data_IF_233872228915
#
_entry.id   IF_233872228915
#
_cell.length_a   1.000
_cell.length_b   1.000
_cell.length_c   1.000
_cell.angle_alpha   90.00
_cell.angle_beta   90.00
_cell.angle_gamma   90.00
#
_symmetry.space_group_name_H-M   'P 1'
#
loop_
_entity.id
_entity.type
_entity.pdbx_description
1 polymer ?
#
# COMPACT_ATOMS: atom_id res chain seq x y z
N UNK A 1 11.26 11.35 -14.82
CA UNK A 1 9.88 11.91 -14.55
C UNK A 1 8.87 11.23 -13.94
N UNK A 2 8.60 9.91 -14.28
CA UNK A 2 7.72 8.98 -13.38
C UNK A 2 7.44 9.10 -12.23
N UNK A 3 8.60 9.55 -11.39
CA UNK A 3 9.03 9.35 -9.89
C UNK A 3 8.46 10.72 -9.58
N UNK A 4 8.97 11.86 -9.90
CA UNK A 4 8.39 13.20 -9.11
C UNK A 4 7.14 13.58 -9.25
N UNK A 5 6.59 12.98 -10.41
CA UNK A 5 5.44 13.40 -10.49
C UNK A 5 4.30 12.45 -9.59
N UNK A 6 4.66 11.20 -9.58
CA UNK A 6 4.16 10.31 -8.53
C UNK A 6 4.27 11.39 -7.14
N UNK A 7 5.29 11.25 -6.38
CA UNK A 7 6.14 12.63 -5.33
C UNK A 7 4.84 13.56 -5.38
N UNK A 8 4.67 13.87 -6.36
CA UNK A 8 4.00 15.49 -6.59
C UNK A 8 2.13 15.06 -6.04
N UNK A 9 2.30 14.07 -6.98
CA UNK A 9 0.40 13.62 -6.17
C UNK A 9 0.35 12.95 -4.79
N UNK A 10 1.36 12.36 -4.63
CA UNK A 10 1.42 11.61 -2.95
C UNK A 10 1.52 13.06 -2.12
N UNK A 11 2.51 14.28 -2.13
CA UNK A 11 2.38 15.18 -1.04
C UNK A 11 0.77 15.75 -1.63
N UNK A 12 0.37 16.23 -2.52
CA UNK A 12 -0.68 17.19 -2.72
C UNK A 12 -1.99 16.27 -2.17
N UNK A 13 -1.98 15.02 -2.30
CA UNK A 13 -3.00 13.92 -1.21
C UNK A 13 -2.90 14.10 -0.19
N UNK A 14 -1.52 14.30 0.70
CA UNK A 14 -1.01 14.24 1.89
C UNK A 14 -2.26 15.57 2.41
N UNK A 15 -1.10 16.42 1.33
CA UNK A 15 -2.14 17.75 2.37
C UNK A 15 -3.62 18.15 2.59
N UNK A 16 -3.99 17.65 1.03
CA UNK A 16 -5.54 17.42 0.93
C UNK A 16 -6.08 16.39 2.18
N UNK A 17 -5.32 15.65 2.61
CA UNK A 17 -5.70 14.64 3.80
C UNK A 17 -6.09 15.13 5.11
N UNK A 18 -4.95 16.16 4.88
CA UNK A 18 -4.44 16.69 6.39
C UNK A 18 -5.79 17.66 6.60
N UNK A 19 -6.07 18.41 5.51
CA UNK A 19 -7.11 19.46 5.37
C UNK A 19 -8.25 18.97 5.72
N UNK A 20 -8.72 18.51 5.40
CA UNK A 20 -10.22 17.25 5.55
C UNK A 20 -10.06 16.81 6.71
N UNK A 21 -9.06 16.34 7.08
CA UNK A 21 -8.93 15.85 8.69
C UNK A 21 -9.28 16.78 9.74
N UNK A 22 -8.76 17.96 9.27
CA UNK A 22 -8.63 19.20 10.80
C UNK A 22 -10.18 19.80 10.48
N UNK A 23 -10.03 20.12 8.85
CA UNK A 23 -11.32 20.69 8.82
C UNK A 23 -12.96 19.57 9.30
N UNK A 24 -12.81 18.86 9.40
CA UNK A 24 -13.99 17.79 10.15
C UNK A 24 -14.33 17.10 9.06
N UNK A 25 -14.18 16.94 7.64
CA UNK A 25 -14.64 16.74 6.67
C UNK A 25 -14.13 15.17 6.16
N UNK A 26 -14.02 14.35 6.90
CA UNK A 26 -13.46 13.27 6.10
C UNK A 26 -13.98 12.27 5.71
N UNK A 27 -15.35 12.86 5.54
CA UNK A 27 -16.76 12.01 4.79
C UNK A 27 -16.37 12.14 3.75
N UNK A 28 -15.55 13.52 2.66
CA UNK A 28 -14.88 13.48 1.62
C UNK A 28 -13.65 12.35 0.87
N UNK A 29 -12.88 12.30 2.15
CA UNK A 29 -11.76 11.41 1.78
C UNK A 29 -12.25 9.92 1.76
N UNK A 30 -13.68 9.53 2.69
CA UNK A 30 -14.18 8.42 2.62
C UNK A 30 -14.63 7.92 0.93
N UNK A 31 -15.10 9.38 0.25
CA UNK A 31 -16.15 9.47 -0.94
C UNK A 31 -14.53 8.73 -2.20
N UNK A 32 -13.60 9.73 -1.56
CA UNK A 32 -11.96 9.31 -2.86
C UNK A 32 -11.87 8.24 -2.33
N UNK A 33 -11.91 7.14 -1.48
CA UNK A 33 -11.20 6.04 -1.38
C UNK A 33 -12.12 5.55 -1.77
N UNK A 34 -13.80 5.53 -1.67
CA UNK A 34 -15.18 4.22 -2.28
C UNK A 34 -14.57 4.67 -4.12
N UNK A 35 -14.49 6.00 -4.54
CA UNK A 35 -14.41 5.73 -6.16
C UNK A 35 -13.01 5.70 -5.93
N UNK A 36 -12.12 5.25 -5.29
CA UNK A 36 -10.66 4.89 -5.57
C UNK A 36 -10.88 2.28 -5.58
N UNK A 37 -11.74 2.45 -4.98
CA UNK A 37 -12.07 0.97 -4.83
C UNK A 37 -12.74 0.57 -6.06
N UNK A 38 -13.72 1.74 -6.64
CA UNK A 38 -14.02 1.05 -7.91
C UNK A 38 -13.30 0.87 -9.05
N UNK A 39 -12.41 2.32 -9.08
CA UNK A 39 -11.49 2.31 -10.09
C UNK A 39 -10.32 0.82 -10.27
N UNK A 40 -10.09 0.48 -8.65
CA UNK A 40 -9.16 -0.88 -8.45
C UNK A 40 -9.56 -1.93 -9.13
N UNK A 41 -11.17 -1.87 -9.89
CA UNK A 41 -11.13 -2.98 -10.85
C UNK A 41 -10.22 -2.75 -12.17
N UNK A 42 -10.36 -1.41 -12.42
CA UNK A 42 -9.33 -1.41 -13.80
C UNK A 42 -7.78 -1.44 -13.61
N UNK A 43 -7.35 -0.43 -12.39
CA UNK A 43 -5.93 -0.28 -12.08
C UNK A 43 -5.55 -0.70 -11.10
N UNK A 44 -6.05 -1.68 -10.65
CA UNK A 44 -5.37 -2.60 -9.32
C UNK A 44 -5.03 -1.69 -8.44
N UNK A 45 -4.72 -1.96 -7.12
CA UNK A 45 -4.33 -0.73 -5.76
C UNK A 45 -3.03 -0.05 -6.48
N UNK A 46 -3.92 1.38 -7.53
CA UNK A 46 -3.12 2.36 -7.65
C UNK A 46 -3.42 3.54 -6.42
N UNK A 47 -4.79 3.06 -5.77
CA UNK A 47 -4.53 4.20 -4.80
C UNK A 47 -3.51 4.17 -3.73
N UNK A 48 -2.90 2.87 -3.37
CA UNK A 48 -2.24 2.61 -2.59
C UNK A 48 -0.63 2.93 -2.78
N UNK A 49 -0.55 3.09 -3.77
CA UNK A 49 0.88 3.66 -4.41
C UNK A 49 0.71 5.16 -4.87
N UNK A 50 -0.61 5.48 -4.71
CA UNK A 50 -0.26 7.08 -5.50
C UNK A 50 -1.13 8.52 -4.77
N UNK A 51 -2.29 7.57 -3.86
CA UNK A 51 -2.97 8.51 -3.09
C UNK A 51 -3.07 8.29 -1.71
N UNK A 52 -2.87 7.29 -0.94
CA UNK A 52 -2.58 6.90 0.39
C UNK A 52 -1.74 8.02 1.18
N UNK A 53 -2.42 8.63 1.99
CA UNK A 53 -1.29 8.92 3.02
C UNK A 53 -0.19 8.10 3.75
N UNK A 54 -1.05 7.40 4.22
CA UNK A 54 -0.13 5.94 5.16
C UNK A 54 1.11 5.84 4.53
N UNK A 55 0.77 5.56 2.88
CA UNK A 55 1.83 5.06 2.16
C UNK A 55 3.19 6.59 1.74
N UNK A 56 2.84 7.42 1.48
CA UNK A 56 3.38 8.54 1.87
C UNK A 56 4.50 8.46 2.72
N UNK A 57 3.57 8.82 3.79
CA UNK A 57 4.29 9.07 5.67
C UNK A 57 5.38 7.73 5.88
N UNK A 58 5.06 7.08 5.69
CA UNK A 58 5.65 5.73 5.33
C UNK A 58 7.20 5.54 4.90
N UNK A 59 6.87 6.16 3.50
CA UNK A 59 8.04 5.88 2.58
C UNK A 59 9.29 6.89 2.67
N UNK A 60 9.64 7.83 3.48
CA UNK A 60 10.40 8.58 4.14
C UNK A 60 11.21 7.49 4.83
N UNK A 61 10.61 7.21 5.75
CA UNK A 61 11.34 6.25 7.10
C UNK A 61 12.10 5.60 6.67
N UNK A 62 11.71 4.15 5.59
CA UNK A 62 12.34 3.42 5.11
C UNK A 62 13.19 3.78 4.45
N UNK A 63 13.44 4.65 3.27
CA UNK A 63 14.38 5.48 2.50
C UNK A 63 15.52 5.86 3.49
N UNK A 64 15.35 6.89 5.50
CA UNK A 64 15.91 6.90 5.88
C UNK A 64 16.80 5.57 6.89
N UNK A 65 16.32 4.64 6.81
CA UNK A 65 16.42 3.76 7.84
C UNK A 65 17.50 2.68 6.74
N UNK A 66 17.64 3.03 5.44
CA UNK A 66 18.08 2.22 4.77
C UNK A 66 19.39 3.31 4.64
N UNK A 67 19.10 4.66 4.43
CA UNK A 67 20.34 5.38 4.24
C UNK A 67 21.19 5.49 5.79
N UNK A 68 20.90 4.66 7.00
CA UNK A 68 20.98 4.93 8.25
C UNK A 68 21.69 3.33 8.44
N UNK A 69 21.47 2.34 7.41
CA UNK A 69 21.74 0.96 7.30
C UNK A 69 20.86 0.22 8.39
N UNK A 70 19.66 0.92 9.31
CA UNK A 70 19.38 0.32 10.28
C UNK A 70 18.42 -0.91 9.78
N UNK A 71 18.70 -2.30 10.37
CA UNK A 71 17.46 -3.09 9.93
C UNK A 71 16.54 -2.96 10.68
N UNK A 72 15.31 -3.36 9.62
CA UNK A 72 13.91 -3.57 10.49
C UNK A 72 13.60 -4.85 10.82
N UNK A 73 12.67 -5.44 11.82
CA UNK A 73 12.47 -6.23 11.97
C UNK A 73 11.56 -7.39 11.11
N UNK A 74 11.78 -7.94 11.36
CA UNK A 74 10.99 -9.32 9.76
C UNK A 74 9.28 -9.34 10.49
N UNK A 75 8.78 -9.24 9.71
CA UNK A 75 7.11 -10.11 9.96
C UNK A 75 7.10 -11.09 10.45
N UNK A 76 6.63 -11.24 11.66
CA UNK A 76 6.46 -12.50 12.57
C UNK A 76 5.33 -13.55 12.22
N UNK A 77 5.58 -14.75 12.33
CA UNK A 77 4.81 -15.82 11.26
C UNK A 77 3.75 -15.83 11.30
N UNK A 78 3.22 -15.66 12.80
CA UNK A 78 1.56 -15.37 13.24
C UNK A 78 0.43 -14.51 12.51
N UNK A 79 1.80 -13.22 12.08
CA UNK A 79 1.01 -12.11 11.47
C UNK A 79 0.76 -12.44 10.45
N UNK A 80 1.66 -13.25 9.37
CA UNK A 80 1.62 -14.07 8.31
C UNK A 80 0.41 -14.63 7.62
N UNK A 81 -0.32 -14.24 8.35
CA UNK A 81 -1.50 -15.30 7.89
C UNK A 81 -3.17 -14.54 7.51
N UNK A 82 -3.57 -15.48 6.23
CA UNK A 82 -4.62 -15.21 5.43
C UNK A 82 -5.61 -14.33 6.98
N UNK A 83 -5.84 -15.45 7.50
CA UNK A 83 -7.12 -15.39 8.81
C UNK A 83 -7.00 -14.10 9.63
N UNK A 84 -5.49 -13.48 10.10
CA UNK A 84 -5.30 -12.45 10.54
C UNK A 84 -5.68 -11.06 10.24
N UNK A 85 -5.59 -11.34 8.64
CA UNK A 85 -5.71 -9.95 7.79
C UNK A 85 -7.35 -10.07 7.64
N UNK A 86 -7.85 -10.82 7.61
CA UNK A 86 -9.32 -11.08 7.69
C UNK A 86 -10.19 -10.48 8.91
N UNK A 87 -9.51 -10.93 10.30
CA UNK A 87 -10.03 -10.37 11.73
C UNK A 87 -9.74 -9.01 11.55
N UNK A 88 -8.90 -8.34 11.28
CA UNK A 88 -8.45 -6.90 11.23
C UNK A 88 -9.68 -6.31 10.40
N UNK A 89 -9.79 -6.73 9.25
CA UNK A 89 -10.79 -6.18 8.48
C UNK A 89 -12.49 -6.27 9.09
N UNK A 90 -12.58 -7.37 9.66
CA UNK A 90 -14.08 -7.46 10.29
C UNK A 90 -14.16 -6.52 11.54
N UNK A 91 -12.97 -6.96 12.35
CA UNK A 91 -12.66 -5.95 13.54
C UNK A 91 -12.61 -4.33 13.07
N UNK A 92 -11.82 -4.03 12.09
CA UNK A 92 -12.54 -2.53 10.91
C UNK A 92 -13.92 -2.23 10.88
N UNK A 93 -14.46 -3.28 10.21
CA UNK A 93 -15.80 -3.01 9.61
C UNK A 93 -16.52 -2.91 10.61
N UNK A 94 -16.42 -3.80 11.82
CA UNK A 94 -16.93 -3.59 13.27
C UNK A 94 -17.04 -2.14 13.64
N UNK A 95 -15.86 -1.82 14.22
CA UNK A 95 -15.72 -0.56 14.44
C UNK A 95 -16.67 0.34 13.77
N UNK A 96 -16.90 0.33 12.64
CA UNK A 96 -16.82 1.32 11.37
C UNK A 96 -18.28 1.20 11.51
N UNK A 97 -19.06 0.17 11.74
CA UNK A 97 -20.17 0.26 12.00
C UNK A 97 -20.82 0.77 13.78
N UNK A 98 -20.17 0.30 14.01
CA UNK A 98 -20.39 0.77 15.74
C UNK A 98 -20.15 2.50 15.78
N UNK A 99 -19.44 3.18 15.17
CA UNK A 99 -19.30 4.63 14.79
C UNK A 99 -20.52 5.13 13.93
N UNK A 100 -20.93 4.56 13.47
CA UNK A 100 -22.17 5.12 12.23
C UNK A 100 -22.94 5.00 13.20
N UNK A 101 -23.28 4.31 13.93
CA UNK A 101 -24.55 3.97 15.19
C UNK A 101 -24.27 4.97 16.27
N UNK A 102 -23.10 5.38 16.58
CA UNK A 102 -22.95 5.98 18.23
C UNK A 102 -22.87 7.63 17.49
N UNK A 103 -23.18 7.95 16.10
CA UNK A 103 -22.42 9.43 15.83
C UNK A 103 -21.12 10.11 15.92
N UNK A 104 -20.52 9.15 16.89
CA UNK A 104 -19.67 9.97 17.15
C UNK A 104 -18.52 9.93 16.24
N UNK A 105 -17.62 11.27 15.91
CA UNK A 105 -16.62 11.47 14.86
C UNK A 105 -15.45 10.67 15.65
N UNK A 106 -15.49 9.77 15.12
CA UNK A 106 -13.34 9.14 15.53
C UNK A 106 -12.67 9.18 14.89
N UNK A 107 -11.38 9.35 14.82
CA UNK A 107 -10.05 9.84 14.03
C UNK A 107 -9.73 8.58 14.01
N UNK A 108 -10.48 7.66 13.30
CA UNK A 108 -10.22 6.22 12.62
C UNK A 108 -8.99 6.13 11.59
N UNK A 109 -9.39 7.34 10.49
CA UNK A 109 -8.26 7.23 9.10
C UNK A 109 -6.65 7.74 10.11
N UNK A 110 -7.08 9.19 10.75
CA UNK A 110 -5.90 9.51 11.78
C UNK A 110 -5.22 8.56 12.26
N UNK A 111 -6.00 7.56 13.17
CA UNK A 111 -5.00 6.35 14.33
C UNK A 111 -4.58 5.32 13.02
N UNK A 112 -4.97 5.03 12.30
CA UNK A 112 -4.81 4.27 11.28
C UNK A 112 -2.81 4.55 10.77
N UNK A 113 -3.18 5.90 10.05
CA UNK A 113 -1.69 6.64 9.71
C UNK A 113 -1.13 6.53 11.19
N UNK A 114 -1.18 6.90 12.34
CA UNK A 114 -0.59 6.55 13.54
C UNK A 114 0.09 5.59 13.69
N UNK A 115 -0.28 4.36 13.73
CA UNK A 115 -0.16 3.17 13.62
C UNK A 115 0.85 2.57 12.67
N UNK A 116 0.17 2.88 11.76
CA UNK A 116 0.97 2.68 10.62
C UNK A 116 2.51 3.50 10.56
N UNK A 117 2.74 4.53 11.11
CA UNK A 117 4.02 4.89 11.29
C UNK A 117 4.76 4.60 12.29
N UNK A 118 4.07 4.04 13.43
CA UNK A 118 4.58 3.38 14.33
C UNK A 118 5.20 2.22 14.03
N UNK A 119 4.29 1.28 13.40
CA UNK A 119 4.79 0.23 13.21
C UNK A 119 6.04 -0.17 11.96
N UNK A 120 6.07 0.64 11.24
CA UNK A 120 7.22 1.43 10.24
C UNK A 120 8.28 1.90 10.85
N UNK A 121 8.24 2.16 12.20
CA UNK A 121 9.66 2.46 12.95
C UNK A 121 10.43 1.12 13.39
N UNK A 122 9.76 0.32 13.36
CA UNK A 122 10.36 -0.89 13.84
C UNK A 122 10.46 -2.58 13.09
N UNK A 123 9.29 -2.12 12.73
CA UNK A 123 9.12 -3.35 11.67
C UNK A 123 9.15 -2.89 9.99
N UNK A 124 9.38 -4.06 9.03
CA UNK A 124 9.52 -3.81 7.51
C UNK A 124 8.07 -3.77 6.68
N UNK A 125 7.98 -2.53 5.82
CA UNK A 125 6.84 -2.17 5.13
C UNK A 125 5.73 -2.77 5.00
N UNK A 126 6.06 -4.16 4.60
CA UNK A 126 5.13 -5.62 4.37
C UNK A 126 4.35 -5.75 5.40
N UNK A 127 4.23 -5.53 6.72
CA UNK A 127 3.60 -5.87 8.07
C UNK A 127 2.52 -5.15 7.52
N UNK A 128 2.43 -3.86 7.33
CA UNK A 128 1.06 -3.15 6.88
C UNK A 128 0.60 -3.17 5.58
N UNK A 129 1.32 -2.49 4.74
CA UNK A 129 1.02 -2.49 3.54
C UNK A 129 0.07 -4.21 2.76
N UNK A 130 1.28 -5.44 3.51
CA UNK A 130 0.22 -6.76 2.95
C UNK A 130 -0.79 -7.47 4.21
N UNK A 131 -0.64 -7.02 5.31
CA UNK A 131 -0.85 -8.08 6.31
C UNK A 131 -1.90 -7.22 7.18
N UNK A 132 -1.59 -6.11 7.71
CA UNK A 132 -2.43 -5.23 8.78
C UNK A 132 -3.25 -3.79 8.02
N UNK A 133 -3.11 -3.90 7.12
CA UNK A 133 -3.52 -2.67 6.84
C UNK A 133 -5.54 -2.92 6.46
N UNK A 134 -6.52 -2.39 6.64
CA UNK A 134 -7.78 -2.88 6.45
C UNK A 134 -8.32 -2.52 5.14
N UNK A 135 -7.57 -1.27 4.51
CA UNK A 135 -7.88 -0.42 3.41
C UNK A 135 -7.17 -1.68 2.29
N UNK A 136 -6.13 -2.15 2.62
CA UNK A 136 -5.07 -2.68 1.94
C UNK A 136 -6.45 -4.20 1.39
N UNK A 137 -7.06 -4.74 2.38
CA UNK A 137 -7.76 -5.83 2.53
C UNK A 137 -8.31 -5.36 1.05
N UNK A 138 -9.86 -4.28 1.61
CA UNK A 138 -10.79 -3.89 1.02
C UNK A 138 -10.04 -3.52 -0.72
N UNK A 139 -9.13 -2.77 -0.70
CA UNK A 139 -8.81 -3.08 -2.43
C UNK A 139 -7.87 -3.88 -3.05
N UNK A 140 -7.73 -4.97 -2.38
CA UNK A 140 -7.13 -6.24 -2.80
C UNK A 140 -7.87 -7.39 -3.08
N UNK A 141 -9.68 -6.97 -2.75
CA UNK A 141 -10.73 -7.78 -3.59
C UNK A 141 -10.75 -7.72 -5.20
N UNK A 142 -11.64 -6.19 -5.13
CA UNK A 142 -11.35 -5.78 -6.51
C UNK A 142 -10.36 -6.34 -7.55
N UNK A 143 -9.00 -5.79 -6.72
CA UNK A 143 -7.91 -5.91 -7.87
C UNK A 143 -7.16 -6.90 -8.17
N UNK A 144 -8.01 -8.24 -7.58
CA UNK A 144 -7.73 -9.81 -8.06
C UNK A 144 -8.31 -9.43 -9.53
N UNK A 145 -9.59 -9.19 -9.68
CA UNK A 145 -9.94 -8.67 -11.22
C UNK A 145 -9.44 -7.62 -12.15
N UNK A 146 -8.61 -7.05 -11.52
CA UNK A 146 -7.90 -5.88 -12.54
C UNK A 146 -7.31 -6.12 -13.63
N UNK A 147 -8.08 -5.15 -14.84
CA UNK A 147 -7.46 -5.09 -16.00
C UNK A 147 -5.98 -4.81 -16.19
N UNK A 148 -5.63 -3.75 -15.64
CA UNK A 148 -3.86 -3.14 -15.84
C UNK A 148 -3.10 -3.71 -14.55
N UNK A 149 -2.14 -3.93 -14.59
CA UNK A 149 -1.04 -3.79 -13.38
C UNK A 149 0.30 -3.66 -13.69
N UNK A 150 1.21 -4.02 -12.88
CA UNK A 150 2.78 -4.24 -12.80
C UNK A 150 2.69 -5.19 -13.29
N UNK A 151 3.29 -5.69 -14.53
CA UNK A 151 4.08 -7.60 -14.97
C UNK A 151 5.41 -6.79 -15.59
N UNK A 152 5.87 -8.46 -15.15
CA UNK A 152 7.44 -8.85 -15.47
C UNK A 152 7.42 -9.39 -16.67
N UNK A 153 8.32 -8.90 -17.51
CA UNK A 153 8.32 -9.64 -19.06
C UNK A 153 9.54 -11.13 -18.80
N UNK A 154 9.09 -11.85 -18.35
CA UNK A 154 9.80 -13.23 -18.70
C UNK A 154 11.48 -12.92 -19.56
N UNK A 155 11.31 -12.42 -20.76
CA UNK A 155 12.18 -12.75 -21.20
C UNK A 155 13.44 -11.69 -21.86
N UNK A 156 13.28 -10.20 -21.02
CA UNK A 156 13.90 -9.44 -20.12
C UNK A 156 14.13 -9.45 -19.14
N UNK A 157 13.92 -10.89 -18.14
CA UNK A 157 14.04 -10.70 -16.53
C UNK A 157 15.18 -11.62 -16.76
N UNK A 158 16.17 -11.33 -16.26
CA UNK A 158 17.50 -11.74 -15.77
C UNK A 158 17.92 -12.49 -14.59
N UNK A 159 16.52 -12.72 -13.38
CA UNK A 159 16.27 -12.87 -12.24
C UNK A 159 17.19 -12.87 -11.53
N UNK A 160 17.92 -11.02 -11.19
CA UNK A 160 18.89 -10.87 -10.14
C UNK A 160 18.19 -10.17 -8.67
N UNK A 161 16.77 -10.07 -8.54
CA UNK A 161 16.13 -10.15 -7.54
C UNK A 161 16.13 -8.77 -6.86
N UNK A 162 16.41 -8.12 -7.50
CA UNK A 162 16.56 -6.23 -7.07
C UNK A 162 15.19 -5.51 -6.95
N UNK A 163 14.26 -6.07 -8.21
CA UNK A 163 12.77 -6.13 -8.02
C UNK A 163 12.50 -6.59 -6.30
N UNK A 164 12.37 -7.57 -6.11
CA UNK A 164 11.81 -8.32 -4.90
C UNK A 164 11.96 -7.56 -3.35
N UNK A 165 13.21 -7.20 -3.25
CA UNK A 165 14.24 -6.27 -2.32
C UNK A 165 13.52 -4.67 -1.89
N UNK A 166 12.97 -4.14 -2.87
CA UNK A 166 12.69 -2.61 -3.25
C UNK A 166 11.32 -2.85 -3.17
N UNK A 167 10.81 -3.98 -3.31
CA UNK A 167 8.94 -4.15 -2.95
C UNK A 167 8.42 -4.01 -1.64
N UNK A 168 7.42 -2.64 -1.48
CA UNK A 168 6.99 -2.20 0.07
C UNK A 168 6.22 -3.21 0.48
N UNK A 169 5.35 -3.97 -0.29
CA UNK A 169 4.67 -5.15 0.09
C UNK A 169 4.73 -6.20 -0.34
N UNK A 170 6.03 -7.04 -0.42
CA UNK A 170 6.94 -8.11 -0.61
C UNK A 170 5.50 -8.89 -1.83
N UNK A 171 5.33 -7.86 -2.96
CA UNK A 171 4.16 -8.61 -3.69
C UNK A 171 5.01 -9.64 -5.09
N UNK A 172 6.42 -9.69 -4.85
CA UNK A 172 6.92 -10.80 -5.99
C UNK A 172 7.51 -11.75 -5.58
N UNK A 173 6.72 -12.67 -5.96
CA UNK A 173 6.97 -13.87 -5.78
C UNK A 173 8.47 -14.63 -6.72
N UNK A 174 8.77 -15.26 -6.64
CA UNK A 174 9.80 -16.16 -7.62
C UNK A 174 9.54 -17.88 -7.63
N UNK A 175 8.70 -18.36 -8.58
CA UNK A 175 8.97 -19.57 -9.11
C UNK A 175 9.92 -19.52 -9.81
N UNK A 176 9.78 -20.45 -11.70
CA UNK A 176 10.49 -20.02 -12.52
C UNK A 176 11.26 -19.04 -12.98
N UNK A 177 10.93 -17.75 -12.70
CA UNK A 177 10.57 -16.66 -13.09
C UNK A 177 10.28 -15.47 -12.22
N UNK A 178 10.79 -14.44 -11.95
CA UNK A 178 9.81 -13.65 -11.12
C UNK A 178 8.83 -12.95 -11.52
N UNK A 179 7.62 -12.97 -10.41
CA UNK A 179 6.59 -12.50 -11.23
C UNK A 179 5.61 -11.65 -10.47
N UNK A 180 4.60 -10.87 -10.40
CA UNK A 180 4.19 -9.29 -9.19
C UNK A 180 2.92 -10.35 -9.12
N UNK A 181 2.42 -10.43 -7.99
CA UNK A 181 0.94 -10.56 -7.38
C UNK A 181 0.21 -10.09 -7.55
N UNK A 182 -1.01 -9.52 -8.66
CA UNK A 182 -1.11 -7.97 -8.83
C UNK A 182 -1.85 -7.52 -7.69
N UNK A 183 -2.96 -8.39 -6.80
CA UNK A 183 -3.61 -7.89 -5.85
C UNK A 183 -3.37 -7.72 -4.30
N UNK A 184 -2.02 -7.99 -4.56
CA UNK A 184 -0.56 -7.53 -3.59
C UNK A 184 0.38 -5.87 -3.98
N UNK A 185 0.13 -5.76 -4.95
CA UNK A 185 0.87 -5.01 -5.78
C UNK A 185 0.44 -3.42 -5.36
N UNK A 186 1.53 -2.33 -5.20
CA UNK A 186 0.58 -1.58 -4.50
C UNK A 186 0.66 -0.35 -5.64
N UNK A 187 1.12 -0.82 -7.19
CA UNK A 187 1.44 -0.23 -8.28
C UNK A 187 2.08 1.02 -8.02
N UNK A 188 3.27 1.15 -6.76
CA UNK A 188 4.30 2.10 -6.78
C UNK A 188 5.37 2.52 -7.51
N UNK A 189 5.29 1.44 -8.47
CA UNK A 189 6.25 1.09 -9.46
C UNK A 189 8.28 1.34 -9.13
N UNK A 190 8.29 1.10 -7.91
CA UNK A 190 9.91 0.79 -7.42
C UNK A 190 10.33 -0.27 -7.85
N UNK A 191 9.57 -1.55 -7.94
CA UNK A 191 10.26 -2.54 -9.12
C UNK A 191 10.88 -1.67 -10.76
N UNK A 192 10.10 -1.13 -11.27
CA UNK A 192 10.14 -0.56 -12.70
C UNK A 192 11.57 0.49 -12.73
N UNK A 193 11.93 0.99 -11.53
CA UNK A 193 12.60 1.75 -11.26
C UNK A 193 14.13 1.37 -11.18
N UNK A 194 14.01 0.12 -9.93
CA UNK A 194 15.75 -0.28 -9.91
C UNK A 194 16.20 -1.49 -11.13
N UNK A 195 14.83 -1.98 -12.08
CA UNK A 195 15.10 -2.59 -13.44
C UNK A 195 16.19 -2.50 -14.33
N UNK A 196 17.55 -2.81 -14.46
CA UNK A 196 18.32 -2.19 -15.51
C UNK A 196 17.82 -3.12 -16.58
N UNK A 197 16.79 -3.92 -16.88
CA UNK A 197 16.70 -4.38 -18.18
C UNK A 197 15.42 -4.16 -18.78
N UNK A 198 14.65 -3.21 -18.14
CA UNK A 198 13.26 -2.28 -18.54
C UNK A 198 12.32 -3.73 -18.77
N UNK A 199 12.59 -4.64 -17.85
CA UNK A 199 11.80 -5.80 -18.03
C UNK A 199 10.56 -5.62 -17.18
N UNK A 200 9.89 -4.60 -16.89
CA UNK A 200 8.48 -4.40 -15.54
C UNK A 200 8.02 -3.01 -15.89
N UNK A 201 7.21 -3.54 -16.28
CA UNK A 201 5.77 -2.26 -17.17
C UNK A 201 4.68 -2.39 -16.51
N UNK A 202 4.23 -1.39 -16.04
CA UNK A 202 2.97 -1.05 -15.86
C UNK A 202 1.51 -1.26 -17.39
N UNK A 203 0.92 -2.42 -17.40
CA UNK A 203 0.12 -2.81 -18.95
C UNK A 203 -1.10 -3.28 -18.05
#
# INVERSE_FOLDING_TARGET
MKRVIQRIIQVLFLILFTLLVVSGKVQIWMAIFVASTLLSLIFSRFYCGWICPINTVIKPITYLKNKLKLKSLKTPAFLRNGVVRIIILIAFLAMMAMVFRTGKKLPVLPALVGIGFVLSLFFEEALWHRWLCPYGTILSLPSRAARKAMVIDPNLCTNCTRCAKVCPSQAIVKDEKHRIIKHECLVCGECERVCTKGAIKYR
#
